data_IF_488085555310
#
_entry.id   IF_488085555310
#
_cell.length_a   1.000
_cell.length_b   1.000
_cell.length_c   1.000
_cell.angle_alpha   90.00
_cell.angle_beta   90.00
_cell.angle_gamma   90.00
#
_symmetry.space_group_name_H-M   'P 1'
#
loop_
_entity.id
_entity.type
_entity.pdbx_description
1 polymer ?
#
# COMPACT_ATOMS: atom_id res chain seq x y z
N UNK A 1 -16.39 22.43 -17.61
CA UNK A 1 -15.67 22.11 -16.35
C UNK A 1 -15.80 21.08 -15.23
N UNK A 2 -16.01 20.25 -15.78
CA UNK A 2 -16.24 18.97 -14.73
C UNK A 2 -15.45 18.48 -13.65
N UNK A 3 -15.71 18.69 -12.48
CA UNK A 3 -14.39 18.46 -10.98
C UNK A 3 -14.48 17.06 -11.24
N UNK A 4 -13.69 16.31 -11.66
CA UNK A 4 -12.87 15.05 -11.02
C UNK A 4 -12.63 15.11 -9.80
N UNK A 5 -13.86 14.27 -8.68
CA UNK A 5 -13.60 14.44 -7.20
C UNK A 5 -12.40 13.94 -7.53
N UNK A 6 -11.37 14.21 -6.51
CA UNK A 6 -10.19 13.26 -5.94
C UNK A 6 -10.34 12.07 -4.97
N UNK A 7 -9.34 11.56 -5.07
CA UNK A 7 -9.96 10.14 -4.24
C UNK A 7 -10.33 9.97 -2.65
N UNK A 8 -11.37 9.89 -2.48
CA UNK A 8 -12.31 9.96 -1.52
C UNK A 8 -12.15 8.62 -0.44
N UNK A 9 -12.06 8.48 0.54
CA UNK A 9 -12.31 7.58 1.73
C UNK A 9 -13.78 7.41 2.10
N UNK A 10 -13.43 6.56 2.73
CA UNK A 10 -14.75 6.56 3.52
C UNK A 10 -14.77 5.13 4.81
N UNK A 11 -14.56 5.32 5.94
CA UNK A 11 -15.09 4.47 7.07
C UNK A 11 -15.78 2.71 6.77
N UNK A 12 -15.44 2.32 7.91
CA UNK A 12 -16.41 0.92 7.39
C UNK A 12 -17.51 1.25 8.35
N UNK A 13 -18.94 1.01 8.05
CA UNK A 13 -19.81 1.01 9.40
C UNK A 13 -19.76 0.50 10.54
N UNK A 14 -20.25 1.49 11.91
CA UNK A 14 -19.57 0.57 13.16
C UNK A 14 -19.64 -0.23 13.25
N UNK A 15 -20.80 -0.86 12.95
CA UNK A 15 -21.31 -2.38 13.43
C UNK A 15 -21.51 -3.70 12.21
N UNK A 16 -20.23 -3.64 11.40
CA UNK A 16 -20.23 -4.34 9.99
C UNK A 16 -19.52 -5.52 10.71
N UNK A 17 -19.82 -6.27 10.10
CA UNK A 17 -19.02 -8.00 10.17
C UNK A 17 -17.63 -7.62 10.30
N UNK A 18 -17.09 -8.67 11.23
CA UNK A 18 -15.42 -8.45 11.13
C UNK A 18 -14.90 -8.76 9.86
N UNK A 19 -14.75 -9.55 8.79
CA UNK A 19 -14.73 -9.74 7.38
C UNK A 19 -14.93 -7.73 6.42
N UNK A 20 -15.90 -7.26 6.46
CA UNK A 20 -16.15 -6.38 5.95
C UNK A 20 -15.95 -5.01 6.71
N UNK A 21 -15.44 -5.27 8.39
CA UNK A 21 -14.68 -4.14 8.90
C UNK A 21 -13.39 -3.86 8.39
N UNK A 22 -12.22 -5.35 8.13
CA UNK A 22 -11.17 -5.05 7.99
C UNK A 22 -10.53 -4.74 6.42
N UNK A 23 -11.66 -5.43 5.78
CA UNK A 23 -11.45 -5.23 4.01
C UNK A 23 -11.76 -3.34 4.08
N UNK A 24 -12.65 -2.77 4.71
CA UNK A 24 -13.24 -1.65 4.75
C UNK A 24 -12.10 -0.55 5.27
N UNK A 25 -11.29 -1.08 6.41
CA UNK A 25 -9.82 -0.32 7.10
C UNK A 25 -9.26 -0.21 6.16
N UNK A 26 -8.80 -1.48 5.51
CA UNK A 26 -7.74 -1.41 4.55
C UNK A 26 -7.93 -0.44 3.44
N UNK A 27 -9.21 -0.66 2.66
CA UNK A 27 -9.58 0.61 1.69
C UNK A 27 -9.22 1.93 1.95
N UNK A 28 -9.68 2.41 3.24
CA UNK A 28 -9.79 3.20 4.13
C UNK A 28 -8.51 4.09 4.30
N UNK A 29 -7.47 3.07 4.65
CA UNK A 29 -5.99 3.48 4.25
C UNK A 29 -5.68 3.63 3.08
N UNK A 30 -5.72 2.68 2.18
CA UNK A 30 -5.14 2.85 0.40
C UNK A 30 -5.73 4.00 -0.06
N UNK A 31 -7.11 4.40 0.06
CA UNK A 31 -7.28 5.56 -0.56
C UNK A 31 -6.83 7.27 0.27
N UNK A 32 -6.27 6.93 1.75
CA UNK A 32 -5.39 8.03 2.49
C UNK A 32 -4.18 7.89 2.18
N UNK A 33 -3.78 7.44 1.57
CA UNK A 33 -2.00 7.19 0.81
C UNK A 33 -2.40 7.85 -0.98
N UNK A 34 -3.44 7.51 -1.35
CA UNK A 34 -3.83 8.07 -2.66
C UNK A 34 -4.19 9.99 -2.42
N UNK A 35 -4.88 9.98 -1.61
CA UNK A 35 -5.23 11.73 -0.92
C UNK A 35 -3.70 12.37 -0.71
N UNK A 36 -2.66 11.63 -0.38
CA UNK A 36 -1.39 12.23 0.22
C UNK A 36 -0.88 12.32 -1.38
N UNK A 37 -0.99 11.76 -2.23
CA UNK A 37 -0.28 11.95 -3.21
C UNK A 37 -0.88 13.02 -4.41
N UNK A 38 -2.12 13.12 -4.08
CA UNK A 38 -2.83 13.57 -4.96
C UNK A 38 -2.94 15.25 -5.06
N UNK A 39 -2.90 15.92 -6.90
CA UNK A 39 -2.45 17.07 -6.77
C UNK A 39 -1.33 17.80 -6.83
N UNK A 40 -0.09 16.73 -6.72
CA UNK A 40 1.06 16.79 -6.51
C UNK A 40 1.94 16.43 -7.86
N UNK A 41 2.43 17.19 -8.67
CA UNK A 41 3.13 17.17 -9.76
C UNK A 41 4.62 16.10 -9.47
N UNK A 42 5.28 15.12 -10.31
CA UNK A 42 5.71 14.25 -10.35
C UNK A 42 7.43 14.27 -9.59
N UNK A 43 8.04 15.58 -10.12
CA UNK A 43 9.08 15.92 -9.47
C UNK A 43 8.78 16.21 -7.87
N UNK A 44 7.19 16.59 -7.41
CA UNK A 44 7.11 16.64 -5.82
C UNK A 44 7.16 15.42 -5.30
N UNK A 45 6.10 14.29 -5.94
CA UNK A 45 6.39 12.99 -5.30
C UNK A 45 7.45 12.19 -5.48
N UNK A 46 8.59 12.71 -5.88
CA UNK A 46 9.89 12.20 -6.12
C UNK A 46 10.70 12.98 -4.97
N UNK A 47 10.58 14.30 -4.23
CA UNK A 47 11.06 14.72 -3.24
C UNK A 47 11.42 14.12 -2.28
N UNK A 48 12.81 13.89 -1.34
CA UNK A 48 13.02 13.56 -0.16
C UNK A 48 13.17 14.60 0.86
N UNK A 49 11.41 15.04 1.04
CA UNK A 49 11.56 16.44 2.16
C UNK A 49 12.16 16.43 3.56
N UNK A 50 12.21 15.34 4.12
CA UNK A 50 12.21 14.89 5.36
C UNK A 50 13.73 14.36 5.74
N UNK A 51 14.30 15.73 5.55
CA UNK A 51 16.26 15.03 5.51
C UNK A 51 16.63 14.71 7.23
N UNK A 52 17.11 13.17 7.29
CA UNK A 52 18.40 12.63 6.54
C UNK A 52 17.11 11.23 5.92
N UNK A 53 16.25 10.97 5.97
CA UNK A 53 15.12 10.20 5.36
C UNK A 53 15.01 10.53 3.85
N UNK A 54 15.46 9.19 3.46
CA UNK A 54 15.32 8.98 1.61
C UNK A 54 13.76 8.88 1.35
N UNK A 55 13.02 8.86 2.02
CA UNK A 55 11.65 8.24 2.01
C UNK A 55 10.81 9.55 1.10
N UNK A 56 10.02 9.19 -0.01
CA UNK A 56 9.92 10.12 -0.95
C UNK A 56 8.05 9.32 -1.18
N UNK A 57 6.85 10.27 -1.60
CA UNK A 57 6.04 9.58 -1.84
C UNK A 57 5.90 8.65 -2.67
N UNK A 58 6.16 8.44 -4.03
CA UNK A 58 6.27 7.56 -5.05
C UNK A 58 6.72 5.99 -4.62
N UNK A 59 8.25 6.88 -3.56
CA UNK A 59 8.63 5.22 -2.71
C UNK A 59 7.97 4.77 -2.11
N UNK A 60 6.71 5.09 -0.99
CA UNK A 60 5.96 4.66 -0.28
C UNK A 60 4.86 3.97 -0.88
N UNK A 61 4.24 4.31 -2.35
CA UNK A 61 3.63 3.75 -2.86
C UNK A 61 3.91 2.91 -3.51
N UNK A 62 5.40 2.93 -4.37
CA UNK A 62 6.10 1.23 -5.07
C UNK A 62 5.51 0.50 -3.76
N UNK A 63 6.64 0.53 -2.50
CA UNK A 63 6.73 0.08 -1.30
C UNK A 63 5.54 -0.96 -0.92
N UNK A 64 4.20 -0.01 -1.25
CA UNK A 64 2.86 -0.63 -0.55
C UNK A 64 2.48 -1.53 -2.02
N UNK A 65 2.98 -1.07 -3.18
CA UNK A 65 2.65 -2.15 -3.85
C UNK A 65 3.30 -3.20 -3.90
N UNK A 66 4.85 -3.64 -3.35
CA UNK A 66 5.32 -4.81 -3.39
C UNK A 66 4.37 -5.61 -2.42
N UNK A 67 4.52 -5.16 -0.85
CA UNK A 67 3.65 -5.76 0.41
C UNK A 67 2.37 -6.16 -0.31
N UNK A 68 1.55 -5.44 -0.52
CA UNK A 68 -0.11 -6.13 -1.50
C UNK A 68 0.51 -7.62 -2.19
N UNK A 69 1.56 -7.51 -3.28
CA UNK A 69 1.93 -8.48 -4.17
C UNK A 69 2.20 -9.43 -2.91
N UNK A 70 3.04 -9.39 -2.08
CA UNK A 70 3.96 -10.09 -1.05
C UNK A 70 2.37 -11.05 -0.33
N UNK A 71 1.58 -10.42 0.77
CA UNK A 71 1.07 -10.84 1.81
C UNK A 71 0.04 -11.98 1.10
N UNK A 72 -0.36 -11.15 0.09
CA UNK A 72 -2.02 -11.41 -0.31
C UNK A 72 -1.78 -12.72 -1.88
N UNK A 73 -0.65 -12.12 -2.54
CA UNK A 73 -0.63 -13.59 -3.66
C UNK A 73 0.93 -14.42 -3.52
N UNK A 74 1.94 -13.67 -2.72
CA UNK A 74 2.92 -14.98 -2.57
C UNK A 74 2.55 -15.90 -1.34
N UNK A 75 2.24 -14.91 0.10
CA UNK A 75 2.45 -15.46 1.24
C UNK A 75 0.75 -16.16 1.33
N UNK A 76 -0.36 -15.52 1.02
CA UNK A 76 -1.69 -16.45 0.89
C UNK A 76 -2.19 -17.14 -0.06
N UNK A 77 -1.38 -16.82 -1.30
CA UNK A 77 -2.16 -17.49 -1.91
C UNK A 77 -1.02 -18.84 -2.76
N UNK A 78 0.42 -18.09 -2.53
CA UNK A 78 1.46 -19.26 -2.99
C UNK A 78 1.62 -19.14 -4.71
N UNK A 79 1.93 -17.69 -5.15
CA UNK A 79 2.00 -17.38 -6.39
C UNK A 79 3.66 -17.09 -6.24
N UNK A 80 4.25 -18.39 -7.36
CA UNK A 80 5.46 -18.11 -7.91
C UNK A 80 5.44 -16.55 -8.78
N UNK A 81 5.59 -15.40 -8.25
CA UNK A 81 5.85 -14.30 -9.18
C UNK A 81 7.28 -13.58 -9.12
N UNK A 82 7.39 -12.90 -10.67
CA UNK A 82 9.03 -12.21 -10.60
C UNK A 82 8.78 -11.42 -9.39
N UNK A 83 9.68 -10.36 -9.23
CA UNK A 83 10.29 -9.45 -8.34
C UNK A 83 9.41 -8.48 -8.97
N UNK A 84 8.75 -7.28 -8.31
CA UNK A 84 8.12 -5.97 -8.51
C UNK A 84 9.29 -5.36 -8.40
N UNK A 85 10.32 -4.84 -7.36
CA UNK A 85 10.76 -3.85 -7.05
C UNK A 85 12.08 -4.15 -6.99
N UNK A 86 11.94 -4.42 -5.34
CA UNK A 86 12.76 -4.85 -4.28
C UNK A 86 12.99 -7.11 -5.18
N UNK A 87 14.80 -7.13 -4.85
CA UNK A 87 15.42 -8.27 -5.06
C UNK A 87 16.12 -8.59 -3.78
N UNK A 88 16.41 -10.01 -3.94
CA UNK A 88 17.77 -10.78 -2.76
C UNK A 88 18.65 -9.57 -2.67
N UNK A 89 18.79 -9.02 -3.69
CA UNK A 89 20.72 -8.49 -3.33
C UNK A 89 20.31 -7.04 -3.05
N UNK A 90 18.65 -6.58 -3.41
CA UNK A 90 18.31 -4.87 -3.22
C UNK A 90 16.74 -5.07 -1.95
N UNK A 91 17.03 -5.42 -0.98
CA UNK A 91 15.51 -5.29 -0.51
C UNK A 91 14.64 -4.48 -0.02
N UNK A 92 15.40 -3.18 -0.42
CA UNK A 92 14.75 -1.84 -0.17
C UNK A 92 14.70 -0.98 -1.53
N UNK A 93 14.87 -1.63 -2.75
CA UNK A 93 14.82 -1.00 -3.96
C UNK A 93 13.23 -0.52 -4.32
N UNK A 94 12.33 -1.12 -3.65
CA UNK A 94 10.86 -0.42 -3.68
C UNK A 94 10.82 1.10 -3.06
N UNK A 95 11.49 1.43 -2.28
CA UNK A 95 11.63 3.12 -1.52
C UNK A 95 12.50 3.51 -3.10
N UNK A 96 13.40 2.92 -3.84
CA UNK A 96 13.84 3.88 -4.65
C UNK A 96 13.26 4.50 -6.04
N UNK A 97 13.01 5.35 -5.83
CA UNK A 97 12.70 6.13 -7.17
C UNK A 97 13.56 6.93 -8.08
N UNK A 98 13.49 7.04 -9.80
CA UNK A 98 14.50 7.68 -10.80
C UNK A 98 13.55 8.78 -10.87
N UNK A 99 14.29 9.65 -12.47
CA UNK A 99 13.90 10.34 -12.63
C UNK A 99 12.52 10.29 -13.80
N UNK A 100 12.47 9.02 -13.97
CA UNK A 100 11.73 8.33 -14.68
C UNK A 100 10.58 7.57 -14.63
N UNK A 101 10.34 7.83 -13.05
CA UNK A 101 9.43 7.05 -11.95
C UNK A 101 8.23 8.54 -11.83
N UNK A 102 7.26 8.18 -12.35
CA UNK A 102 5.59 9.07 -12.17
C UNK A 102 4.49 7.98 -11.75
N UNK A 103 3.94 9.12 -11.09
CA UNK A 103 2.52 8.93 -10.64
C UNK A 103 1.83 7.82 -11.44
N UNK A 104 1.22 8.34 -12.63
CA UNK A 104 0.57 7.55 -13.45
C UNK A 104 1.38 5.72 -13.51
N UNK A 105 2.57 5.58 -13.32
CA UNK A 105 3.25 4.36 -13.77
C UNK A 105 2.84 3.64 -12.59
N UNK A 106 3.39 4.61 -11.42
CA UNK A 106 3.07 3.55 -9.86
C UNK A 106 2.18 3.82 -9.17
N UNK A 107 0.80 4.46 -9.59
CA UNK A 107 -0.37 4.29 -9.06
C UNK A 107 -1.34 2.88 -10.15
N UNK A 108 -0.91 2.94 -11.17
CA UNK A 108 -1.43 1.83 -12.20
C UNK A 108 -0.90 0.12 -11.61
N UNK A 109 0.45 0.32 -11.17
CA UNK A 109 1.14 -1.07 -10.48
C UNK A 109 0.18 -1.41 -9.20
N UNK A 110 0.16 -0.04 -8.41
CA UNK A 110 -0.42 -0.48 -6.91
C UNK A 110 -1.61 -0.90 -7.25
N UNK A 111 -2.56 -0.21 -7.72
CA UNK A 111 -4.23 -0.41 -8.41
C UNK A 111 -4.43 -1.91 -8.83
N UNK A 112 -3.29 -2.12 -9.55
CA UNK A 112 -2.95 -3.56 -10.45
C UNK A 112 -3.38 -4.76 -8.73
N UNK A 113 -2.23 -4.49 -7.75
CA UNK A 113 -1.84 -5.21 -7.08
C UNK A 113 -2.70 -5.44 -5.73
N UNK A 114 -3.69 -4.39 -5.48
CA UNK A 114 -4.65 -3.63 -5.07
C UNK A 114 -5.61 -4.92 -5.54
N UNK A 115 -6.21 -4.62 -6.70
CA UNK A 115 -6.92 -5.69 -7.29
C UNK A 115 -6.85 -7.26 -7.00
N UNK A 116 -5.33 -7.91 -7.33
CA UNK A 116 -4.97 -8.87 -7.52
C UNK A 116 -5.13 -9.81 -5.84
N UNK A 117 -5.04 -8.78 -4.80
CA UNK A 117 -5.21 -9.00 -3.98
C UNK A 117 -6.66 -9.30 -3.79
N UNK A 118 -7.41 -8.03 -3.54
CA UNK A 118 -8.99 -8.48 -2.99
C UNK A 118 -9.69 -10.28 -3.86
N UNK A 119 -8.90 -10.07 -5.12
CA UNK A 119 -9.27 -11.53 -5.81
C UNK A 119 -8.37 -12.67 -4.80
N UNK A 120 -7.16 -12.58 -4.79
CA UNK A 120 -6.56 -14.16 -3.66
C UNK A 120 -7.21 -14.18 -2.55
N UNK A 121 -7.81 -12.82 -1.74
CA UNK A 121 -8.35 -12.58 -0.47
C UNK A 121 -10.04 -13.16 -0.83
N UNK A 122 -10.36 -13.60 -1.76
CA UNK A 122 -12.06 -13.31 -1.87
C UNK A 122 -11.86 -15.00 -1.48
N UNK A 123 -10.94 -15.75 -2.38
CA UNK A 123 -10.95 -17.45 -2.60
C UNK A 123 -10.94 -18.05 -1.03
N UNK A 124 -11.12 -17.40 0.24
CA UNK A 124 -10.15 -17.34 1.70
C UNK A 124 -11.45 -17.09 2.67
N UNK A 125 -11.63 -17.80 3.81
CA UNK A 125 -12.10 -17.16 5.19
C UNK A 125 -10.94 -16.82 5.76
N UNK A 126 -11.73 -16.08 6.80
CA UNK A 126 -10.58 -15.21 7.73
C UNK A 126 -9.83 -16.18 8.93
N UNK A 127 -10.17 -17.31 8.79
CA UNK A 127 -9.72 -18.38 9.69
C UNK A 127 -8.39 -19.16 8.80
N UNK A 128 -8.99 -18.89 7.38
CA UNK A 128 -7.97 -19.74 6.23
C UNK A 128 -6.46 -20.03 6.55
N UNK A 129 -5.64 -20.86 6.46
CA UNK A 129 -4.34 -19.84 6.89
C UNK A 129 -3.70 -20.80 4.63
N UNK A 130 -2.58 -19.68 4.90
CA UNK A 130 -1.74 -19.21 3.74
C UNK A 130 -0.95 -20.19 3.42
N UNK A 131 -0.50 -20.40 1.56
CA UNK A 131 -0.05 -21.59 1.22
C UNK A 131 1.80 -21.28 1.69
N UNK A 132 2.43 -20.13 1.71
CA UNK A 132 3.21 -19.68 1.70
C UNK A 132 3.34 -19.45 3.35
N UNK A 133 4.71 -18.99 3.57
CA UNK A 133 5.46 -19.44 5.48
C UNK A 133 5.95 -18.17 5.34
N UNK A 134 5.87 -17.42 6.62
CA UNK A 134 7.27 -16.28 6.80
C UNK A 134 8.54 -16.72 7.43
N UNK A 135 9.80 -16.15 7.86
CA UNK A 135 10.76 -16.33 7.75
C UNK A 135 10.69 -17.54 9.66
N UNK A 136 9.40 -17.60 9.98
CA UNK A 136 9.53 -18.24 11.07
C UNK A 136 8.75 -20.09 10.71
N UNK A 137 8.54 -19.95 9.52
CA UNK A 137 8.08 -21.36 9.10
C UNK A 137 6.61 -21.85 9.19
N UNK A 138 5.57 -21.22 9.57
CA UNK A 138 4.88 -20.80 9.78
C UNK A 138 3.59 -20.14 9.00
N UNK A 139 2.51 -20.73 8.45
CA UNK A 139 1.60 -20.48 7.98
C UNK A 139 1.05 -18.90 8.76
N UNK A 140 0.21 -17.83 8.22
CA UNK A 140 -0.54 -16.96 8.30
C UNK A 140 -2.02 -17.25 8.29
N UNK A 141 -2.66 -16.45 9.04
CA UNK A 141 -4.51 -16.83 8.53
C UNK A 141 -4.87 -15.47 8.25
N UNK A 142 -5.57 -15.62 7.44
CA UNK A 142 -6.14 -14.26 6.20
C UNK A 142 -6.29 -13.09 7.29
N UNK A 143 -7.20 -13.09 8.19
CA UNK A 143 -7.30 -12.33 9.75
C UNK A 143 -6.00 -11.09 9.82
N UNK A 144 -4.83 -12.38 10.08
CA UNK A 144 -3.68 -11.89 10.94
C UNK A 144 -3.18 -11.28 9.74
N UNK A 145 -3.18 -11.49 8.29
CA UNK A 145 -2.76 -10.80 6.96
C UNK A 145 -3.52 -9.54 6.98
N UNK A 146 -4.36 -9.49 6.80
CA UNK A 146 -5.90 -8.31 7.19
C UNK A 146 -5.39 -7.26 8.17
N UNK A 147 -5.26 -7.37 9.27
CA UNK A 147 -4.57 -6.38 10.43
C UNK A 147 -2.77 -5.94 10.49
N UNK A 148 -2.62 -7.09 9.69
CA UNK A 148 -0.51 -6.67 9.23
C UNK A 148 -0.66 -5.59 8.32
N UNK A 149 -1.67 -6.07 7.09
CA UNK A 149 -1.50 -4.79 5.74
C UNK A 149 -2.22 -3.47 6.39
N UNK A 150 -3.49 -3.38 7.58
CA UNK A 150 -3.94 -2.16 8.20
C UNK A 150 -2.60 -1.47 8.79
N UNK A 151 -1.92 -2.45 9.27
CA UNK A 151 -0.51 -1.46 10.65
C UNK A 151 -0.05 -0.96 9.56
N UNK A 152 0.59 -2.21 8.38
CA UNK A 152 1.92 -1.47 7.11
C UNK A 152 0.88 -0.10 6.53
N UNK A 153 -0.12 -0.16 6.35
CA UNK A 153 -0.40 1.51 5.88
C UNK A 153 -0.80 2.15 6.77
N UNK A 154 -1.30 2.14 7.81
CA UNK A 154 -0.89 3.51 9.09
C UNK A 154 0.09 3.86 9.54
N UNK A 155 0.99 2.72 9.02
CA UNK A 155 2.34 2.99 9.67
C UNK A 155 2.95 4.09 8.68
N UNK A 156 2.99 3.87 7.35
CA UNK A 156 2.80 4.57 5.85
C UNK A 156 2.79 5.66 5.80
N UNK A 157 1.02 5.65 6.11
CA UNK A 157 0.07 7.04 5.96
C UNK A 157 0.97 7.90 7.05
N UNK A 158 1.41 7.45 7.85
CA UNK A 158 1.80 8.51 9.03
C UNK A 158 3.48 9.11 8.34
N UNK A 159 4.10 8.23 7.94
CA UNK A 159 4.84 9.24 6.99
C UNK A 159 4.88 9.94 5.85
N UNK A 160 3.47 9.54 5.23
CA UNK A 160 3.24 10.16 4.63
C UNK A 160 2.68 11.74 4.58
N UNK A 161 2.10 11.35 5.53
CA UNK A 161 1.94 13.09 6.25
C UNK A 161 2.98 13.83 6.31
N UNK A 162 4.04 13.50 6.78
CA UNK A 162 5.58 13.96 7.11
C UNK A 162 6.39 14.51 6.37
N UNK A 163 5.93 14.03 4.45
CA UNK A 163 6.73 13.76 3.77
C UNK A 163 5.83 15.04 3.23
N UNK A 164 4.26 14.83 3.44
CA UNK A 164 3.27 15.66 2.23
C UNK A 164 3.47 17.15 2.68
N UNK A 165 3.48 17.72 3.94
CA UNK A 165 3.42 18.52 4.69
C UNK A 165 4.85 19.19 4.50
N UNK A 166 6.11 18.70 4.12
CA UNK A 166 7.19 19.20 3.66
C UNK A 166 7.12 19.27 2.35
N UNK A 167 6.30 18.92 2.07
CA UNK A 167 6.84 19.45 0.00
C UNK A 167 5.57 20.44 0.01
N UNK A 168 4.85 20.38 0.31
CA UNK A 168 3.89 21.75 -0.03
C UNK A 168 2.71 22.37 1.16
N UNK A 169 2.75 21.87 2.95
CA UNK A 169 2.40 22.61 3.69
C UNK A 169 1.18 22.35 4.24
N UNK A 170 0.95 20.99 3.24
CA UNK A 170 -1.08 20.49 2.89
C UNK A 170 -0.86 19.69 4.35
N UNK A 171 -1.21 19.79 5.69
CA UNK A 171 -1.17 18.61 6.69
C UNK A 171 -2.29 17.93 6.44
N UNK A 172 -2.57 15.81 6.92
CA UNK A 172 -3.31 15.52 7.06
C UNK A 172 -4.31 15.24 7.34
N UNK A 173 -5.64 15.20 6.97
CA UNK A 173 -7.20 14.81 7.99
C UNK A 173 -7.99 13.68 6.84
#
# INVERSE_FOLDING_TARGET
MTSSAGPERSEPAFDAAERPMLEGWLDYHRETLAMKCAGLTDAQLREASVPPSALTLLGLVQHLAEVERFWFREILAGAELPDLYSTEEDPDADFRVTESTTWAGTEAVWRAEMAAARESAAAYGLDDLSKGVGSSGKPFSLRWIYLHMIEEYAQHNGHADLVRERVDGATGK
#
